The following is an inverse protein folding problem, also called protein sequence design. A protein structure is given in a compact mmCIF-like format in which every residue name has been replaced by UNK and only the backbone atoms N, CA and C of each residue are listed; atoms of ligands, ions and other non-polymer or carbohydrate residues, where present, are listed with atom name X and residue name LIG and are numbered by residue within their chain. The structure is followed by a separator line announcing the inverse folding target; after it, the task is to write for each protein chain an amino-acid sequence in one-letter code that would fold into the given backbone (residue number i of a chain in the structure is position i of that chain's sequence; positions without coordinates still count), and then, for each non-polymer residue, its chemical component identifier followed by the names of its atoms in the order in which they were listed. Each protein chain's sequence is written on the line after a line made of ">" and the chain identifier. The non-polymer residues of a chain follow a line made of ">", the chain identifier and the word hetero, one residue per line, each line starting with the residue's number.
data_IF_236975302320
#
_entry.id   IF_236975302320
#
_cell.length_a   1.000
_cell.length_b   1.000
_cell.length_c   1.000
_cell.angle_alpha   90.00
_cell.angle_beta   90.00
_cell.angle_gamma   90.00
#
_symmetry.space_group_name_H-M   'P 1'
#
loop_
_entity.id
_entity.type
_entity.pdbx_description
1 polymer ?
#
# COMPACT_ATOMS: atom_id res chain seq x y z
N UNK A 1 -18.58 2.77 -16.31
CA UNK A 1 -16.81 3.00 -16.38
C UNK A 1 -15.93 2.15 -17.22
N UNK A 2 -16.39 3.36 -19.08
CA UNK A 2 -15.92 2.48 -20.03
C UNK A 2 -15.79 3.55 -21.14
N UNK A 3 -15.64 4.48 -20.69
CA UNK A 3 -14.93 5.42 -21.59
C UNK A 3 -13.08 4.70 -22.50
N UNK A 4 -12.69 4.82 -23.15
CA UNK A 4 -11.85 4.44 -23.56
C UNK A 4 -10.68 5.51 -23.11
N UNK A 5 -9.73 5.62 -22.78
CA UNK A 5 -8.49 6.84 -22.53
C UNK A 5 -7.58 6.22 -23.16
N UNK A 6 -7.46 7.45 -24.74
CA UNK A 6 -6.06 7.08 -25.43
C UNK A 6 -4.73 7.44 -25.07
N UNK A 7 -3.70 6.96 -24.94
CA UNK A 7 -2.24 7.24 -24.69
C UNK A 7 -1.77 7.52 -25.72
N UNK A 8 -0.85 8.59 -25.55
CA UNK A 8 -0.26 9.26 -26.72
C UNK A 8 1.12 9.62 -26.90
N UNK A 9 1.84 9.08 -27.57
CA UNK A 9 3.59 9.20 -27.04
C UNK A 9 3.99 11.14 -27.26
N UNK A 10 4.95 11.26 -26.44
CA UNK A 10 5.87 12.52 -26.25
C UNK A 10 7.46 12.22 -26.72
N UNK A 11 7.59 13.31 -26.35
CA UNK A 11 9.22 13.47 -26.98
C UNK A 11 9.87 12.26 -25.42
N UNK A 12 11.40 11.91 -25.57
CA UNK A 12 12.29 11.16 -24.68
C UNK A 12 11.11 9.84 -23.92
N UNK A 13 10.49 9.13 -24.85
CA UNK A 13 10.03 7.95 -24.59
C UNK A 13 8.50 8.69 -23.35
N UNK A 14 8.26 9.52 -23.18
CA UNK A 14 6.98 10.08 -22.25
C UNK A 14 5.70 9.39 -23.01
N UNK A 15 4.83 9.28 -22.24
CA UNK A 15 3.42 8.76 -22.72
C UNK A 15 2.37 9.96 -21.63
N UNK A 16 1.25 10.37 -22.22
CA UNK A 16 0.30 10.82 -21.96
C UNK A 16 -1.18 9.94 -22.00
N UNK A 17 -1.56 9.54 -20.95
CA UNK A 17 -2.80 9.47 -20.91
C UNK A 17 -4.33 10.56 -20.63
N UNK A 18 -4.96 10.53 -22.05
CA UNK A 18 -5.76 11.22 -22.51
C UNK A 18 -7.45 11.34 -22.28
N UNK A 19 -8.19 12.16 -21.64
CA UNK A 19 -9.68 12.01 -21.82
C UNK A 19 -10.41 13.47 -22.53
N UNK A 20 -10.68 13.16 -24.28
CA UNK A 20 -10.48 14.25 -24.89
C UNK A 20 -9.13 15.25 -25.20
N UNK A 21 -9.00 16.06 -24.66
CA UNK A 21 -7.81 17.01 -25.59
C UNK A 21 -7.33 17.17 -24.17
N UNK A 22 -7.68 16.44 -22.66
CA UNK A 22 -6.97 16.63 -21.44
C UNK A 22 -6.30 15.77 -21.23
N UNK A 23 -5.07 16.39 -20.86
CA UNK A 23 -3.96 15.14 -19.99
C UNK A 23 -4.86 15.02 -19.02
N UNK A 24 -4.94 13.71 -18.52
CA UNK A 24 -5.48 12.86 -16.92
C UNK A 24 -4.25 12.70 -16.21
N UNK A 25 -3.12 11.61 -16.88
CA UNK A 25 -2.15 11.15 -16.37
C UNK A 25 -0.71 11.58 -17.21
N UNK A 26 0.55 11.45 -16.65
CA UNK A 26 1.54 10.89 -17.80
C UNK A 26 2.68 10.08 -17.05
N UNK A 27 3.58 9.66 -17.75
CA UNK A 27 4.32 8.60 -17.83
C UNK A 27 5.83 8.87 -18.36
N UNK A 28 6.97 8.47 -17.94
CA UNK A 28 8.29 8.28 -18.33
C UNK A 28 8.74 7.56 -18.01
N UNK A 29 9.81 6.75 -18.56
CA UNK A 29 10.98 5.85 -18.37
C UNK A 29 12.00 6.15 -17.14
N UNK A 30 11.60 5.35 -15.96
CA UNK A 30 12.64 5.58 -14.97
C UNK A 30 14.09 5.02 -15.43
N UNK A 31 15.26 5.73 -15.67
CA UNK A 31 16.43 5.40 -15.91
C UNK A 31 16.93 5.38 -14.38
N UNK A 32 16.58 5.26 -13.11
CA UNK A 32 17.58 5.67 -12.23
C UNK A 32 17.37 3.89 -11.27
N UNK A 33 18.01 4.20 -10.10
CA UNK A 33 18.20 2.54 -9.40
C UNK A 33 17.30 3.08 -8.62
N UNK A 34 16.48 1.85 -7.57
CA UNK A 34 16.09 2.47 -6.29
C UNK A 34 16.39 1.46 -5.44
N UNK A 35 17.51 2.20 -4.08
CA UNK A 35 17.77 0.95 -3.05
C UNK A 35 16.73 0.62 -2.53
N UNK A 36 16.48 -0.45 -2.12
CA UNK A 36 15.28 -1.07 -1.37
C UNK A 36 15.72 -0.98 -0.11
N UNK A 37 15.72 -0.72 0.78
CA UNK A 37 16.15 -1.03 2.61
C UNK A 37 16.19 -2.60 2.64
N UNK A 38 16.63 -3.34 3.60
CA UNK A 38 16.29 -4.19 4.14
C UNK A 38 14.97 -4.23 4.93
N UNK A 39 14.04 -5.37 4.75
CA UNK A 39 13.49 -5.56 5.78
C UNK A 39 13.35 -5.10 7.20
N UNK A 40 12.02 -4.56 8.38
CA UNK A 40 12.79 -4.66 9.80
C UNK A 40 12.93 -6.05 9.86
N UNK A 41 13.55 -6.15 11.14
CA UNK A 41 13.19 -7.39 11.89
C UNK A 41 11.92 -7.23 13.01
N UNK A 42 11.57 -8.50 13.24
CA UNK A 42 10.14 -8.47 13.94
C UNK A 42 10.49 -8.02 15.20
N UNK A 43 11.22 -8.14 15.77
CA UNK A 43 11.53 -7.39 17.41
C UNK A 43 11.75 -5.84 17.08
N UNK A 44 12.71 -5.10 16.22
CA UNK A 44 12.40 -3.89 15.96
C UNK A 44 11.31 -3.56 16.09
N UNK A 45 10.29 -3.94 14.74
CA UNK A 45 9.02 -3.73 15.56
C UNK A 45 7.83 -3.64 16.44
N UNK A 46 8.36 -4.64 17.20
CA UNK A 46 8.06 -5.20 18.68
C UNK A 46 8.22 -4.14 19.66
N UNK A 47 9.46 -3.79 19.50
CA UNK A 47 9.80 -2.83 20.44
C UNK A 47 9.19 -1.56 19.88
N UNK A 48 8.74 -0.81 18.77
CA UNK A 48 8.54 -0.08 18.35
C UNK A 48 6.91 0.44 18.76
N UNK A 49 6.59 1.82 19.40
CA UNK A 49 5.00 1.63 20.17
C UNK A 49 4.03 2.21 18.78
N UNK A 50 3.22 1.64 19.04
CA UNK A 50 1.88 1.67 18.00
C UNK A 50 1.61 3.44 17.93
N UNK A 51 1.51 4.27 16.91
CA UNK A 51 1.16 5.72 17.14
C UNK A 51 -0.53 5.90 16.25
N UNK A 52 -1.70 5.88 16.99
CA UNK A 52 -2.88 5.87 16.60
C UNK A 52 -3.01 7.35 15.95
N UNK A 53 -2.40 8.32 15.99
CA UNK A 53 -2.64 9.86 14.99
C UNK A 53 -1.94 9.11 13.85
N UNK A 54 -1.74 8.01 13.18
CA UNK A 54 -1.54 7.22 12.11
C UNK A 54 -2.82 6.32 11.47
N UNK A 55 -3.19 6.28 12.33
CA UNK A 55 -4.57 5.72 12.32
C UNK A 55 -5.74 6.22 11.85
N UNK A 56 -5.86 7.63 12.76
CA UNK A 56 -6.80 8.71 12.54
C UNK A 56 -7.06 9.35 11.35
N UNK A 57 -5.74 9.74 10.93
CA UNK A 57 -5.41 9.77 9.18
C UNK A 57 -5.84 8.94 8.48
N UNK A 58 -6.64 8.28 8.36
CA UNK A 58 -7.02 6.93 7.56
C UNK A 58 -8.19 7.53 7.11
N UNK A 59 -8.24 8.22 5.94
CA UNK A 59 -9.63 8.67 5.10
C UNK A 59 -10.44 7.37 4.65
N UNK A 60 -9.91 6.33 4.04
CA UNK A 60 -10.64 5.24 3.85
C UNK A 60 -11.24 4.35 4.91
N UNK A 61 -12.12 4.26 6.11
CA UNK A 61 -12.43 3.64 7.40
C UNK A 61 -13.13 2.36 6.67
N UNK A 62 -13.46 2.06 5.09
CA UNK A 62 -14.14 0.97 4.78
C UNK A 62 -13.25 -0.21 3.70
N UNK A 63 -12.25 -0.06 3.87
CA UNK A 63 -11.04 0.27 3.20
C UNK A 63 -10.89 -1.49 3.32
N UNK A 64 -9.98 -2.60 1.88
CA UNK A 64 -10.18 -3.87 2.68
C UNK A 64 -8.71 -4.00 3.63
N UNK A 65 -7.86 -3.05 3.03
CA UNK A 65 -6.39 -3.39 3.95
C UNK A 65 -6.64 -2.59 5.23
N UNK A 66 -6.59 -1.09 5.18
CA UNK A 66 -6.15 -0.48 6.54
C UNK A 66 -7.74 0.15 7.13
N UNK A 67 -8.92 -0.34 6.47
CA UNK A 67 -9.84 0.35 7.18
C UNK A 67 -10.37 0.27 8.88
N UNK A 68 -10.07 1.07 9.15
CA UNK A 68 -10.28 1.33 11.10
C UNK A 68 -11.85 0.81 11.40
N UNK A 69 -12.27 1.11 10.36
CA UNK A 69 -14.57 1.11 11.18
C UNK A 69 -14.49 -1.00 10.61
N UNK A 70 -13.71 -1.92 9.93
CA UNK A 70 -13.95 -3.23 9.76
C UNK A 70 -14.18 -4.08 11.28
N UNK A 71 -14.51 -4.94 11.57
CA UNK A 71 -14.60 -5.62 12.46
C UNK A 71 -13.52 -6.34 12.18
N UNK A 72 -13.23 -7.26 13.78
CA UNK A 72 -11.55 -8.19 13.94
C UNK A 72 -12.43 -10.00 12.57
N UNK A 73 -11.62 -9.96 11.89
CA UNK A 73 -12.21 -11.30 11.28
C UNK A 73 -12.31 -11.03 9.34
N UNK A 74 -12.71 -9.11 9.70
CA UNK A 74 -13.01 -8.57 8.44
C UNK A 74 -11.86 -7.98 7.56
N UNK A 75 -11.44 -8.04 6.22
CA UNK A 75 -10.81 -7.65 5.70
C UNK A 75 -9.51 -7.86 6.32
N UNK A 76 -7.98 -7.24 6.04
CA UNK A 76 -6.42 -7.49 6.48
C UNK A 76 -6.73 -6.96 7.84
N UNK A 77 -7.27 -5.56 7.64
CA UNK A 77 -6.63 -4.51 9.13
C UNK A 77 -5.54 -4.51 9.39
N UNK A 78 -4.55 -4.18 8.29
CA UNK A 78 -3.36 -3.81 8.41
C UNK A 78 -3.15 -2.04 8.63
N UNK A 79 -2.39 -1.64 9.68
CA UNK A 79 -2.68 -0.50 9.61
C UNK A 79 -1.20 0.34 9.33
N UNK A 80 -0.38 -0.14 9.57
CA UNK A 80 1.13 0.10 9.55
C UNK A 80 1.72 1.46 10.66
N UNK A 81 0.88 1.40 11.82
CA UNK A 81 1.04 2.11 12.50
C UNK A 81 2.27 2.47 13.55
N UNK A 82 3.47 1.98 12.95
CA UNK A 82 4.62 1.93 14.15
C UNK A 82 5.88 2.34 13.27
N UNK A 83 6.42 3.55 14.03
CA UNK A 83 7.29 4.45 12.90
C UNK A 83 8.71 3.79 13.74
N UNK A 84 9.25 2.88 12.36
CA UNK A 84 10.74 2.41 12.77
C UNK A 84 11.83 3.76 12.96
N UNK A 85 12.87 3.73 13.49
CA UNK A 85 14.09 4.34 13.84
C UNK A 85 15.06 4.09 12.22
N UNK A 86 15.16 4.97 11.55
CA UNK A 86 15.04 4.53 10.11
C UNK A 86 14.16 5.41 8.94
N UNK A 87 13.35 5.36 9.26
CA UNK A 87 12.38 5.88 8.34
C UNK A 87 11.28 4.37 7.76
N UNK A 88 10.02 4.68 7.50
CA UNK A 88 9.44 3.98 7.17
C UNK A 88 8.00 3.31 8.19
N UNK A 89 7.06 3.04 7.87
CA UNK A 89 5.99 2.26 8.44
C UNK A 89 5.86 1.28 8.41
N UNK A 90 5.70 0.33 9.87
CA UNK A 90 5.77 -1.08 10.03
C UNK A 90 4.36 -1.54 10.72
N UNK A 91 4.26 -2.52 10.71
CA UNK A 91 3.22 -3.29 11.64
C UNK A 91 3.33 -4.80 11.68
N UNK A 92 2.64 -5.20 12.19
CA UNK A 92 2.72 -6.95 12.65
C UNK A 92 0.95 -7.16 12.49
N UNK A 93 0.95 -8.00 10.85
CA UNK A 93 0.06 -8.43 10.36
C UNK A 93 0.11 -10.13 10.97
N UNK A 94 -1.27 -10.48 11.70
CA UNK A 94 -1.11 -11.90 11.75
C UNK A 94 -2.83 -11.91 10.83
N UNK A 95 -2.48 -12.87 9.83
CA UNK A 95 -3.53 -12.96 9.11
C UNK A 95 -4.58 -14.18 9.73
N UNK A 96 -6.09 -13.61 9.26
CA UNK A 96 -6.63 -14.05 10.11
C UNK A 96 -7.21 -15.94 9.37
N UNK A 97 -7.29 -16.80 9.92
CA UNK A 97 -7.31 -18.61 9.22
C UNK A 97 -8.07 -18.49 8.27
N UNK A 98 -9.32 -17.41 7.96
CA UNK A 98 -9.92 -17.94 7.01
C UNK A 98 -9.72 -17.23 5.39
N UNK A 99 -8.44 -16.25 5.66
CA UNK A 99 -7.45 -15.65 5.07
C UNK A 99 -6.61 -17.15 4.18
N UNK A 100 -6.59 -17.86 4.32
CA UNK A 100 -5.41 -19.09 4.03
C UNK A 100 -6.25 -20.09 2.90
N UNK A 101 -5.37 -20.37 2.29
CA UNK A 101 -5.69 -21.46 1.25
C UNK A 101 -6.26 -22.84 1.74
N UNK A 102 -5.83 -23.80 1.17
CA UNK A 102 -6.24 -24.92 1.55
C UNK A 102 -5.08 -25.71 1.95
N UNK A 103 -4.06 -25.15 1.45
CA UNK A 103 -2.46 -25.70 2.22
C UNK A 103 -2.39 -24.79 3.74
N UNK A 104 -3.38 -24.21 4.16
CA UNK A 104 -2.82 -23.35 5.32
C UNK A 104 -1.83 -22.20 4.98
N UNK A 105 -1.69 -21.54 3.80
CA UNK A 105 -0.78 -20.59 3.21
C UNK A 105 -1.50 -19.50 2.76
N UNK A 106 -1.74 -18.03 3.04
CA UNK A 106 -2.01 -16.76 2.53
C UNK A 106 -1.43 -17.00 1.37
N UNK A 107 -2.64 -16.55 0.35
CA UNK A 107 -2.77 -16.11 -1.12
C UNK A 107 -1.87 -15.22 -1.51
N UNK A 108 -1.12 -15.29 -2.29
CA UNK A 108 0.06 -13.79 -2.86
C UNK A 108 -0.50 -12.95 -3.58
N UNK A 109 -1.96 -12.35 -2.93
CA UNK A 109 -2.35 -11.48 -3.25
C UNK A 109 -2.80 -10.77 -2.37
N UNK A 110 -3.07 -11.47 -1.27
CA UNK A 110 -3.41 -11.35 -0.09
C UNK A 110 -2.11 -10.48 0.60
N UNK A 111 -1.04 -11.27 0.54
CA UNK A 111 0.31 -10.73 0.92
C UNK A 111 0.21 -9.30 0.00
N UNK A 112 0.21 -9.72 -1.34
CA UNK A 112 0.45 -8.36 -1.93
C UNK A 112 -0.61 -6.91 -1.03
N UNK A 113 -2.00 -7.25 -1.20
CA UNK A 113 -2.94 -6.18 -0.51
C UNK A 113 -2.13 -5.71 0.65
N UNK A 114 -1.99 -6.99 1.27
CA UNK A 114 -1.46 -6.21 3.02
C UNK A 114 0.16 -5.01 2.79
N UNK A 115 0.60 -5.31 1.73
CA UNK A 115 1.70 -4.16 1.48
C UNK A 115 1.11 -3.02 0.85
N UNK A 116 -0.13 -3.61 0.24
CA UNK A 116 -0.56 -1.81 -0.68
C UNK A 116 -0.57 -0.59 0.05
N UNK A 117 -1.82 -0.48 0.90
CA UNK A 117 -2.41 0.79 1.68
C UNK A 117 -0.76 1.31 2.54
N UNK A 118 0.13 0.40 3.73
CA UNK A 118 1.21 1.09 3.67
C UNK A 118 2.17 1.80 2.63
N UNK A 119 2.47 1.07 1.71
CA UNK A 119 2.80 2.75 1.04
C UNK A 119 2.08 3.56 0.34
N UNK A 120 0.56 3.79 0.70
CA UNK A 120 0.23 5.07 0.28
C UNK A 120 0.36 6.03 1.73
N UNK A 121 0.40 5.34 2.86
CA UNK A 121 0.61 5.74 3.88
C UNK A 121 2.17 6.54 4.46
N UNK A 122 3.06 6.00 3.79
CA UNK A 122 4.29 6.17 3.63
C UNK A 122 4.73 7.84 3.40
N UNK A 123 3.49 8.40 2.13
CA UNK A 123 4.14 9.57 1.51
C UNK A 123 3.26 10.67 2.08
N UNK A 124 2.87 10.40 3.34
CA UNK A 124 2.41 11.80 4.30
C UNK A 124 3.71 11.92 5.23
N UNK A 125 4.08 11.31 5.79
CA UNK A 125 5.09 10.89 7.05
C UNK A 125 6.75 11.14 6.91
#
# INVERSE_FOLDING_TARGET
>A
MDTPLPVIGGDDGQVLLMDGEIPVASGKPWAGGITVPDPPTLEQVMNTPADQGITEGIWYHGCFVCGTKRAAGDGLRVFANRRLAGGGLSDIWVPESSLADSRGLVPAEMVWAALDCPGALNQHY
#
